data_IF_062698071361
#
_entry.id   IF_062698071361
#
_cell.length_a   1.000
_cell.length_b   1.000
_cell.length_c   1.000
_cell.angle_alpha   90.00
_cell.angle_beta   90.00
_cell.angle_gamma   90.00
#
_symmetry.space_group_name_H-M   'P 1'
#
loop_
_entity.id
_entity.type
_entity.pdbx_description
1 polymer ?
#
# COMPACT_ATOMS: atom_id res chain seq x y z
N UNK A 1 22.57 11.24 37.27
CA UNK A 1 23.92 11.04 38.19
C UNK A 1 24.86 12.46 37.62
N UNK A 2 25.57 12.44 38.59
CA UNK A 2 26.95 13.83 38.04
C UNK A 2 28.26 12.80 38.03
N UNK A 3 28.98 13.11 36.87
CA UNK A 3 30.22 12.61 36.24
C UNK A 3 30.72 13.78 35.37
N UNK A 4 32.15 13.63 36.15
CA UNK A 4 32.98 14.25 35.35
C UNK A 4 33.31 13.76 34.26
N UNK A 5 34.03 14.43 33.45
CA UNK A 5 34.87 14.11 31.93
C UNK A 5 35.93 14.64 31.53
N UNK A 6 37.21 14.22 31.54
CA UNK A 6 38.25 14.64 31.18
C UNK A 6 38.42 15.11 29.68
N UNK A 7 38.69 15.63 29.02
CA UNK A 7 38.87 16.44 28.15
C UNK A 7 40.08 16.91 27.41
N UNK A 8 41.02 16.29 27.44
CA UNK A 8 42.77 16.37 28.05
C UNK A 8 43.21 17.97 28.64
N UNK A 9 42.89 18.96 28.25
CA UNK A 9 43.36 19.53 29.07
C UNK A 9 42.39 20.57 29.67
N UNK A 10 40.91 20.02 29.79
CA UNK A 10 39.67 20.39 30.46
C UNK A 10 38.90 19.38 31.30
N UNK A 11 38.67 19.63 32.37
CA UNK A 11 37.57 19.14 33.19
C UNK A 11 36.20 19.56 33.38
N UNK A 12 35.43 18.87 32.77
CA UNK A 12 33.69 19.32 32.71
C UNK A 12 33.12 18.33 33.45
N UNK A 13 32.22 19.33 34.55
CA UNK A 13 31.22 18.08 35.18
C UNK A 13 29.77 18.25 34.49
N UNK A 14 29.54 16.82 34.04
CA UNK A 14 28.06 16.57 33.11
C UNK A 14 27.15 16.11 34.11
N UNK A 15 25.66 16.20 33.84
CA UNK A 15 25.16 15.73 34.70
C UNK A 15 23.77 14.89 34.04
N UNK A 16 23.78 13.25 33.99
CA UNK A 16 22.74 13.11 33.30
C UNK A 16 21.37 13.26 33.57
N UNK A 17 20.62 13.70 32.63
CA UNK A 17 18.99 13.57 33.07
C UNK A 17 18.18 12.66 32.64
N UNK A 18 17.79 11.86 33.38
CA UNK A 18 16.69 10.98 32.46
C UNK A 18 15.53 11.63 31.90
N UNK A 19 15.39 11.24 30.39
CA UNK A 19 14.54 12.21 29.62
C UNK A 19 13.11 10.58 29.05
N UNK A 20 12.23 11.08 29.33
CA UNK A 20 10.97 9.90 28.75
C UNK A 20 11.08 9.76 27.65
N UNK A 21 11.48 9.33 26.60
CA UNK A 21 10.94 9.08 25.47
C UNK A 21 9.86 8.41 25.53
N UNK A 22 8.70 9.52 24.77
CA UNK A 22 7.20 8.75 24.93
C UNK A 22 7.34 7.95 23.77
N UNK A 23 7.24 6.60 24.32
CA UNK A 23 6.63 5.39 24.25
C UNK A 23 6.64 5.13 22.71
N UNK A 24 7.30 4.87 21.77
CA UNK A 24 7.19 4.60 20.04
C UNK A 24 5.98 3.90 20.08
N UNK A 25 5.57 4.27 18.91
CA UNK A 25 4.08 4.06 18.50
C UNK A 25 4.03 2.55 17.96
N UNK A 26 3.39 1.70 18.66
CA UNK A 26 3.48 -0.18 18.06
C UNK A 26 2.30 0.18 17.38
N UNK A 27 2.51 0.10 15.78
CA UNK A 27 1.42 -0.03 14.66
C UNK A 27 1.95 -1.81 14.48
N UNK A 28 0.33 -1.92 14.71
CA UNK A 28 0.25 -3.27 13.85
C UNK A 28 -1.03 -4.15 12.28
N UNK A 29 -0.10 -4.27 11.15
CA UNK A 29 -1.24 -3.87 9.89
C UNK A 29 -1.73 -5.32 9.98
N UNK A 30 -3.08 -4.84 10.06
CA UNK A 30 -3.52 -6.31 9.31
C UNK A 30 -4.37 -6.85 7.90
N UNK A 31 -3.29 -7.75 7.36
CA UNK A 31 -4.02 -7.15 5.82
C UNK A 31 -4.15 -8.85 6.21
N UNK A 32 -5.43 -8.46 4.60
CA UNK A 32 -6.73 -9.55 4.13
C UNK A 32 -6.24 -9.30 2.97
N UNK A 33 -6.17 -10.48 2.49
CA UNK A 33 -6.35 -10.95 1.07
C UNK A 33 -7.85 -11.20 0.61
N UNK A 34 -8.42 -10.47 -0.73
CA UNK A 34 -9.67 -10.80 -1.04
C UNK A 34 -9.41 -11.93 -1.92
N UNK A 35 -9.88 -13.29 -2.12
CA UNK A 35 -10.21 -13.73 -2.44
C UNK A 35 -10.60 -13.07 -4.01
N UNK A 36 -11.52 -12.04 -4.28
CA UNK A 36 -12.69 -12.00 -5.35
C UNK A 36 -12.31 -11.05 -5.88
N UNK A 37 -11.19 -9.70 -5.03
CA UNK A 37 -11.57 -8.19 -5.63
C UNK A 37 -9.85 -8.44 -5.78
N UNK A 38 -9.25 -7.47 -7.04
CA UNK A 38 -8.36 -6.67 -7.45
C UNK A 38 -8.28 -5.40 -7.19
N UNK A 39 -7.50 -4.42 -7.17
CA UNK A 39 -7.40 -3.44 -7.32
C UNK A 39 -6.15 -3.04 -8.47
N UNK A 40 -6.39 -2.58 -9.40
CA UNK A 40 -5.68 -2.05 -10.41
C UNK A 40 -5.01 -0.66 -10.78
N UNK A 41 -3.79 -0.67 -10.12
CA UNK A 41 -3.64 1.13 -10.13
C UNK A 41 -2.24 1.78 -11.36
N UNK A 42 -2.50 2.84 -11.31
CA UNK A 42 -1.47 3.31 -12.44
C UNK A 42 -2.13 2.93 -13.93
N UNK A 43 -3.60 3.34 -14.06
CA UNK A 43 -3.99 2.50 -15.61
C UNK A 43 -3.37 3.55 -16.75
N UNK A 44 -3.49 3.08 -17.87
CA UNK A 44 -2.35 4.15 -18.92
C UNK A 44 -4.01 5.32 -18.96
N UNK A 45 -3.47 6.76 -19.47
CA UNK A 45 -4.66 7.87 -19.44
C UNK A 45 -4.36 7.50 -21.18
N UNK A 46 -5.63 6.39 -21.63
CA UNK A 46 -5.73 6.78 -23.38
C UNK A 46 -6.91 7.51 -23.86
N UNK A 47 -6.50 8.43 -24.62
CA UNK A 47 -8.15 9.26 -25.34
C UNK A 47 -9.12 8.13 -25.79
N UNK A 48 -9.51 7.40 -24.99
CA UNK A 48 -10.63 6.16 -25.24
C UNK A 48 -11.83 6.35 -24.20
N UNK A 49 -13.01 6.13 -24.89
CA UNK A 49 -14.53 6.36 -23.92
C UNK A 49 -14.09 5.69 -22.73
N UNK A 50 -14.63 5.67 -21.15
CA UNK A 50 -14.70 5.02 -19.86
C UNK A 50 -15.13 3.81 -20.17
N UNK A 51 -16.58 3.30 -21.55
CA UNK A 51 -16.61 2.18 -21.24
C UNK A 51 -15.86 1.17 -22.05
N UNK A 52 -15.12 1.96 -23.22
CA UNK A 52 -14.38 1.20 -23.51
C UNK A 52 -12.87 0.59 -22.62
N UNK A 53 -12.62 1.38 -21.89
CA UNK A 53 -11.21 0.78 -20.79
C UNK A 53 -12.37 0.23 -19.74
N UNK A 54 -13.34 0.00 -19.61
CA UNK A 54 -14.08 -0.64 -18.74
C UNK A 54 -14.04 -2.29 -19.58
N UNK A 55 -14.37 -2.21 -20.81
CA UNK A 55 -14.57 -3.52 -21.60
C UNK A 55 -12.72 -4.01 -21.67
N UNK A 56 -11.99 -3.04 -21.52
CA UNK A 56 -10.68 -3.49 -22.46
C UNK A 56 -10.06 -4.69 -21.25
N UNK A 57 -10.48 -3.10 -19.53
CA UNK A 57 -9.95 -4.36 -18.64
C UNK A 57 -10.48 -5.71 -18.43
N UNK A 58 -11.87 -5.53 -18.66
CA UNK A 58 -12.79 -6.90 -18.62
C UNK A 58 -11.87 -8.26 -19.21
N UNK A 59 -11.80 -7.87 -20.31
CA UNK A 59 -10.90 -8.78 -21.49
C UNK A 59 -9.74 -9.31 -20.94
N UNK A 60 -8.86 -8.67 -20.35
CA UNK A 60 -7.55 -9.04 -19.57
C UNK A 60 -7.93 -9.86 -18.54
N UNK A 61 -8.41 -9.81 -17.62
CA UNK A 61 -8.81 -10.40 -16.58
C UNK A 61 -9.74 -11.67 -16.69
N UNK A 62 -10.52 -11.54 -18.02
CA UNK A 62 -12.07 -13.00 -18.27
C UNK A 62 -11.24 -14.41 -18.36
N UNK A 63 -9.65 -14.30 -18.74
CA UNK A 63 -9.08 -15.54 -19.12
C UNK A 63 -8.10 -16.06 -17.91
N UNK A 64 -8.47 -17.53 -17.56
CA UNK A 64 -7.87 -18.12 -16.46
C UNK A 64 -6.08 -18.45 -16.55
N UNK A 65 -6.50 -18.86 -17.87
CA UNK A 65 -5.01 -19.92 -18.32
C UNK A 65 -4.11 -19.30 -18.37
N UNK A 66 -3.74 -17.69 -18.21
CA UNK A 66 -2.61 -17.14 -17.89
C UNK A 66 -1.43 -16.49 -17.19
N UNK A 67 -2.33 -16.39 -15.96
CA UNK A 67 -1.96 -15.87 -14.42
C UNK A 67 -3.11 -14.97 -13.63
N UNK A 68 -4.35 -16.46 -13.27
CA UNK A 68 -4.93 -15.42 -11.61
C UNK A 68 -6.22 -14.59 -12.62
N UNK A 69 -6.43 -14.67 -13.07
CA UNK A 69 -8.07 -14.48 -14.40
C UNK A 69 -9.38 -15.09 -13.85
N UNK A 70 -10.28 -14.72 -14.20
CA UNK A 70 -11.57 -15.38 -13.80
C UNK A 70 -12.71 -14.97 -14.47
N UNK A 71 -13.33 -15.55 -13.83
CA UNK A 71 -15.19 -15.46 -14.82
C UNK A 71 -15.36 -13.44 -13.80
N UNK A 72 -15.30 -12.56 -14.12
CA UNK A 72 -15.46 -11.27 -13.85
C UNK A 72 -17.05 -11.32 -13.88
N UNK A 73 -17.61 -10.24 -12.48
CA UNK A 73 -18.47 -10.53 -12.01
C UNK A 73 -19.05 -8.37 -12.23
N UNK A 74 -17.93 -7.41 -12.44
CA UNK A 74 -17.75 -6.22 -12.06
C UNK A 74 -16.26 -5.35 -12.33
N UNK A 75 -16.21 -4.48 -13.20
CA UNK A 75 -15.33 -3.71 -13.32
C UNK A 75 -15.74 -2.34 -12.87
N UNK A 76 -15.26 -2.05 -11.87
CA UNK A 76 -15.27 -0.43 -11.41
C UNK A 76 -14.03 0.24 -11.67
N UNK A 77 -14.14 1.34 -12.97
CA UNK A 77 -12.76 2.25 -13.25
C UNK A 77 -13.64 3.82 -12.73
N UNK A 78 -12.00 3.97 -11.85
CA UNK A 78 -12.28 5.35 -11.98
C UNK A 78 -11.18 6.08 -12.48
N UNK A 79 -11.92 7.05 -13.72
CA UNK A 79 -10.43 7.04 -14.63
C UNK A 79 -9.61 8.92 -13.76
N UNK A 80 -10.43 9.03 -13.00
CA UNK A 80 -9.75 10.51 -12.04
C UNK A 80 -8.54 10.02 -11.48
N UNK A 81 -8.84 8.89 -10.73
CA UNK A 81 -7.86 8.17 -9.96
C UNK A 81 -6.79 7.40 -10.68
N UNK A 82 -7.05 6.83 -11.82
CA UNK A 82 -6.73 5.81 -12.94
C UNK A 82 -6.65 4.61 -12.37
N UNK A 83 -7.68 4.26 -11.36
CA UNK A 83 -7.57 2.83 -10.50
C UNK A 83 -9.05 2.38 -11.38
N UNK A 84 -8.99 0.93 -11.04
CA UNK A 84 -10.33 -0.05 -11.43
C UNK A 84 -10.00 -1.02 -10.47
N UNK A 85 -11.10 -1.40 -9.39
CA UNK A 85 -11.58 -2.67 -8.71
C UNK A 85 -12.35 -3.61 -10.11
N UNK A 86 -11.98 -4.90 -10.13
CA UNK A 86 -12.11 -6.02 -10.87
C UNK A 86 -12.83 -6.82 -9.57
N UNK A 87 -14.41 -6.93 -9.51
CA UNK A 87 -14.74 -8.09 -9.19
C UNK A 87 -14.72 -9.73 -9.68
N UNK A 88 -14.58 -10.95 -9.08
CA UNK A 88 -14.68 -11.69 -10.01
C UNK A 88 -15.78 -12.78 -9.12
N UNK A 89 -16.43 -13.25 -9.79
CA UNK A 89 -17.77 -14.16 -9.98
C UNK A 89 -17.28 -15.23 -9.05
N UNK A 90 -16.25 -15.68 -8.90
CA UNK A 90 -15.57 -17.11 -7.99
C UNK A 90 -14.23 -16.42 -7.10
N UNK A 91 -14.61 -16.98 -5.67
CA UNK A 91 -13.02 -16.55 -5.12
C UNK A 91 -11.87 -17.77 -6.00
N UNK A 92 -10.57 -17.38 -6.16
CA UNK A 92 -9.89 -17.77 -6.61
C UNK A 92 -9.04 -19.00 -5.45
#
# INVERSE_FOLDING_TARGET
GKHTVNLDNKVADVTVKPFTLEMGIRFELHVTISGKKINISEIPELLIPEDWMRDKLELNFYKSEQGGGGEVENVNYDKRSRTAVITFLRPG
#
